data_IF_185924888741
#
_entry.id   IF_185924888741
#
_cell.length_a   1.000
_cell.length_b   1.000
_cell.length_c   1.000
_cell.angle_alpha   90.00
_cell.angle_beta   90.00
_cell.angle_gamma   90.00
#
_symmetry.space_group_name_H-M   'P 1'
#
loop_
_entity.id
_entity.type
_entity.pdbx_description
1 polymer ?
#
# COMPACT_ATOMS: atom_id res chain seq x y z
N UNK A 1 8.78 -21.57 14.16
CA UNK A 1 10.21 -20.41 13.55
C UNK A 1 9.57 -20.07 12.01
N UNK A 2 9.05 -18.91 12.03
CA UNK A 2 8.71 -18.50 10.56
C UNK A 2 9.84 -17.82 10.07
N UNK A 3 10.57 -18.47 8.66
CA UNK A 3 11.98 -18.04 7.94
C UNK A 3 10.99 -16.70 7.07
N UNK A 4 10.83 -15.83 7.87
CA UNK A 4 10.79 -14.23 6.74
C UNK A 4 11.61 -13.82 6.17
N UNK A 5 11.65 -13.42 4.67
CA UNK A 5 12.91 -12.94 4.00
C UNK A 5 12.85 -12.08 4.55
N UNK A 6 13.84 -11.10 5.18
CA UNK A 6 14.35 -9.77 5.57
C UNK A 6 13.91 -8.58 4.80
N UNK A 7 13.60 -7.74 4.52
CA UNK A 7 13.83 -6.39 3.91
C UNK A 7 14.94 -5.81 3.98
N UNK A 8 15.55 -5.62 2.71
CA UNK A 8 16.43 -5.19 1.88
C UNK A 8 17.56 -4.03 3.37
N UNK A 9 16.55 -3.02 3.44
CA UNK A 9 17.37 -2.58 4.72
C UNK A 9 17.59 -2.70 6.16
N UNK A 10 16.49 -3.95 6.50
CA UNK A 10 16.99 -4.50 7.58
C UNK A 10 17.92 -5.67 7.44
N UNK A 11 18.10 -6.24 5.95
CA UNK A 11 19.52 -7.13 5.98
C UNK A 11 21.02 -6.37 6.09
N UNK A 12 20.85 -4.87 5.55
CA UNK A 12 21.75 -4.02 4.79
C UNK A 12 22.18 -3.57 6.87
N UNK A 13 21.20 -3.69 7.59
CA UNK A 13 21.38 -3.10 9.06
C UNK A 13 22.05 -4.36 10.14
N UNK A 14 21.75 -5.47 9.11
CA UNK A 14 22.51 -6.97 10.44
C UNK A 14 23.45 -7.20 9.93
N UNK A 15 24.23 -6.66 8.62
CA UNK A 15 25.43 -6.89 8.10
C UNK A 15 26.55 -6.50 9.29
N UNK A 16 27.03 -7.27 10.01
CA UNK A 16 28.27 -7.27 10.64
C UNK A 16 29.71 -7.38 10.28
N UNK A 17 30.63 -6.56 9.94
CA UNK A 17 31.81 -6.13 9.39
C UNK A 17 32.77 -7.09 10.73
N UNK A 18 33.38 -7.86 10.40
CA UNK A 18 34.57 -7.81 11.57
C UNK A 18 35.62 -6.57 11.33
N UNK A 19 36.77 -6.59 11.99
CA UNK A 19 37.75 -5.66 11.98
C UNK A 19 38.64 -5.41 11.24
N UNK A 20 38.76 -6.94 9.72
CA UNK A 20 39.09 -6.99 9.11
C UNK A 20 38.42 -6.34 7.60
N UNK A 21 37.55 -6.24 7.73
CA UNK A 21 36.41 -5.91 7.08
C UNK A 21 36.07 -7.25 6.01
N UNK A 22 36.17 -8.47 6.20
CA UNK A 22 36.07 -9.49 6.32
C UNK A 22 34.32 -9.90 6.59
N UNK A 23 33.37 -10.90 5.68
CA UNK A 23 31.90 -10.87 5.84
C UNK A 23 32.31 -12.19 6.68
N UNK A 24 31.39 -12.78 7.61
CA UNK A 24 31.14 -14.21 8.41
C UNK A 24 30.41 -15.00 6.92
N UNK A 25 30.51 -16.18 7.11
CA UNK A 25 29.71 -17.41 6.33
C UNK A 25 28.12 -16.63 6.11
N UNK A 26 27.75 -16.10 7.07
CA UNK A 26 26.17 -16.01 7.37
C UNK A 26 25.96 -14.42 6.79
N UNK A 27 27.24 -13.61 6.63
CA UNK A 27 26.88 -12.49 6.28
C UNK A 27 27.00 -12.57 4.58
N UNK A 28 28.18 -13.34 4.18
CA UNK A 28 28.09 -14.20 2.52
C UNK A 28 26.59 -14.39 2.19
N UNK A 29 25.72 -14.98 2.60
CA UNK A 29 24.71 -15.03 2.10
C UNK A 29 23.94 -13.82 2.11
N UNK A 30 23.49 -12.87 3.47
CA UNK A 30 23.13 -12.07 3.40
C UNK A 30 23.31 -10.39 2.57
N UNK A 31 24.69 -10.91 1.70
CA UNK A 31 25.14 -10.38 1.18
C UNK A 31 25.14 -10.26 -0.67
N UNK A 32 24.74 -11.90 -0.79
CA UNK A 32 24.11 -12.35 -1.79
C UNK A 32 23.20 -11.49 -2.08
N UNK A 33 21.93 -11.97 -0.88
CA UNK A 33 20.68 -11.64 -0.99
C UNK A 33 20.91 -9.53 -1.69
N UNK A 34 21.15 -9.23 -0.66
CA UNK A 34 21.74 -8.15 -0.87
C UNK A 34 21.83 -7.31 -2.59
N UNK A 35 23.23 -8.20 -2.98
CA UNK A 35 23.54 -8.12 -4.54
C UNK A 35 22.23 -8.18 -4.98
N UNK A 36 21.85 -9.02 -5.53
CA UNK A 36 20.59 -9.44 -5.70
C UNK A 36 19.52 -8.23 -5.80
N UNK A 37 18.95 -7.75 -4.82
CA UNK A 37 18.52 -6.64 -5.04
C UNK A 37 19.12 -5.31 -5.22
N UNK A 38 19.98 -4.97 -5.21
CA UNK A 38 20.97 -4.18 -5.65
C UNK A 38 20.77 -3.72 -7.04
N UNK A 39 21.41 -5.25 -7.44
CA UNK A 39 20.87 -5.44 -9.20
C UNK A 39 19.56 -5.46 -9.80
N UNK A 40 18.19 -5.76 -8.38
CA UNK A 40 16.84 -5.81 -9.16
C UNK A 40 16.65 -3.95 -9.20
N UNK A 41 16.80 -3.23 -7.86
CA UNK A 41 16.85 -1.76 -8.12
C UNK A 41 17.49 -1.28 -9.24
N UNK A 42 18.87 -1.32 -9.31
CA UNK A 42 19.26 -0.79 -10.89
C UNK A 42 18.59 -0.91 -11.72
N UNK A 43 17.68 -2.33 -12.22
CA UNK A 43 16.64 -2.17 -13.30
C UNK A 43 15.80 -1.30 -12.76
N UNK A 44 15.18 -1.46 -11.63
CA UNK A 44 14.05 -0.57 -11.80
C UNK A 44 14.24 0.79 -11.87
N UNK A 45 15.24 1.84 -11.22
CA UNK A 45 15.55 2.59 -11.63
C UNK A 45 15.14 3.57 -12.79
N UNK A 46 15.71 2.73 -13.70
CA UNK A 46 15.18 2.95 -14.95
C UNK A 46 13.52 3.52 -15.64
N UNK A 47 12.71 2.50 -14.77
CA UNK A 47 12.06 2.30 -14.89
C UNK A 47 10.80 3.29 -14.68
N UNK A 48 10.98 3.74 -12.45
CA UNK A 48 10.46 4.07 -12.27
C UNK A 48 10.54 5.39 -11.83
N UNK A 49 12.15 5.99 -12.44
CA UNK A 49 12.69 7.30 -12.12
C UNK A 49 11.41 8.00 -13.08
N UNK A 50 11.31 8.09 -14.90
CA UNK A 50 11.07 8.36 -15.97
C UNK A 50 9.14 8.41 -15.01
N UNK A 51 9.00 7.29 -14.85
CA UNK A 51 7.56 7.37 -14.37
C UNK A 51 7.01 8.16 -13.28
N UNK A 52 7.79 8.28 -12.12
CA UNK A 52 7.35 9.25 -11.04
C UNK A 52 7.92 10.88 -11.75
N UNK A 53 8.15 10.66 -12.89
CA UNK A 53 8.34 12.26 -13.88
C UNK A 53 7.38 12.71 -14.51
N UNK A 54 6.59 12.41 -14.85
CA UNK A 54 5.18 11.74 -15.81
C UNK A 54 3.76 11.51 -14.83
N UNK A 55 3.98 11.26 -13.80
CA UNK A 55 2.85 11.07 -13.24
C UNK A 55 2.41 12.50 -12.77
N UNK A 56 2.50 13.20 -12.41
CA UNK A 56 1.68 14.57 -12.45
C UNK A 56 1.35 15.18 -13.73
N UNK A 57 1.87 14.57 -14.63
CA UNK A 57 0.96 15.01 -16.31
C UNK A 57 0.00 14.36 -16.34
N UNK A 58 0.25 13.14 -16.14
CA UNK A 58 -0.84 11.79 -15.98
C UNK A 58 -2.04 12.24 -15.24
N UNK A 59 -1.79 12.84 -14.01
CA UNK A 59 -3.08 13.01 -12.71
C UNK A 59 -3.77 14.04 -13.48
N UNK A 60 -3.08 15.30 -14.16
CA UNK A 60 -3.49 15.90 -14.82
C UNK A 60 -4.57 16.17 -15.50
N UNK A 61 -4.16 14.75 -16.73
CA UNK A 61 -4.82 14.35 -17.63
C UNK A 61 -6.02 14.06 -17.13
N UNK A 62 -6.03 12.81 -16.31
CA UNK A 62 -7.05 12.03 -16.23
C UNK A 62 -7.94 12.88 -15.22
N UNK A 63 -7.88 14.15 -15.03
CA UNK A 63 -8.51 15.36 -14.30
C UNK A 63 -8.90 16.41 -15.00
N UNK A 64 -8.09 16.49 -16.26
CA UNK A 64 -8.58 18.28 -17.20
C UNK A 64 -9.99 17.57 -17.49
N UNK A 65 -11.17 16.51 -17.40
CA UNK A 65 -12.28 16.92 -18.45
C UNK A 65 -12.94 16.68 -16.61
N UNK A 66 -14.53 17.14 -17.22
CA UNK A 66 -15.58 17.60 -16.26
C UNK A 66 -16.08 16.02 -16.06
N UNK A 67 -15.25 14.66 -16.82
CA UNK A 67 -15.69 13.34 -16.65
C UNK A 67 -15.96 13.42 -15.12
N UNK A 68 -16.77 13.22 -14.28
CA UNK A 68 -17.12 12.42 -13.33
C UNK A 68 -16.51 11.10 -13.04
N UNK A 69 -16.42 10.85 -11.56
CA UNK A 69 -16.25 9.59 -11.13
C UNK A 69 -15.50 8.62 -12.35
N UNK A 70 -16.79 7.80 -12.59
CA UNK A 70 -17.15 7.03 -13.45
C UNK A 70 -16.76 7.10 -15.24
N UNK A 71 -15.93 8.38 -15.63
CA UNK A 71 -15.77 8.64 -16.67
C UNK A 71 -14.00 8.46 -16.21
N UNK A 72 -13.74 8.56 -15.31
CA UNK A 72 -12.38 8.56 -14.88
C UNK A 72 -11.69 7.12 -15.01
N UNK A 73 -12.85 6.18 -14.19
CA UNK A 73 -12.25 4.64 -14.07
C UNK A 73 -12.32 4.47 -15.87
N UNK A 74 -13.54 4.57 -16.38
CA UNK A 74 -13.84 3.87 -17.72
C UNK A 74 -11.75 4.35 -18.66
N UNK A 75 -11.80 6.15 -18.68
CA UNK A 75 -10.48 6.24 -19.52
C UNK A 75 -9.24 5.10 -18.35
N UNK A 76 -9.20 4.90 -17.23
CA UNK A 76 -8.00 3.79 -16.88
C UNK A 76 -8.38 2.79 -17.45
N UNK A 77 -9.50 1.99 -17.69
CA UNK A 77 -9.98 0.96 -18.24
C UNK A 77 -9.37 1.11 -19.83
N UNK A 78 -9.58 2.17 -20.64
CA UNK A 78 -9.84 1.95 -22.04
C UNK A 78 -8.04 2.29 -22.72
N UNK A 79 -7.24 3.21 -21.54
CA UNK A 79 -6.18 3.84 -22.26
C UNK A 79 -4.90 3.45 -21.20
N UNK A 80 -3.98 2.02 -21.82
CA UNK A 80 -3.11 1.57 -20.99
C UNK A 80 -1.55 3.09 -20.65
N UNK A 81 -2.04 4.10 -20.89
CA UNK A 81 -1.21 5.21 -20.73
C UNK A 81 -1.21 5.17 -18.92
N UNK A 82 -1.98 5.37 -18.62
CA UNK A 82 -2.69 5.12 -17.14
C UNK A 82 -2.35 4.31 -16.40
N UNK A 83 -2.27 3.16 -17.41
CA UNK A 83 -1.64 1.86 -16.58
C UNK A 83 0.15 1.84 -16.02
N UNK A 84 0.24 2.70 -14.77
CA UNK A 84 1.66 3.52 -14.50
C UNK A 84 1.56 3.45 -12.95
N UNK A 85 2.66 3.02 -12.67
CA UNK A 85 3.27 3.13 -11.50
C UNK A 85 3.04 4.19 -10.67
N UNK A 86 4.09 4.85 -11.39
CA UNK A 86 3.98 6.61 -10.83
C UNK A 86 2.65 6.99 -10.93
N UNK A 87 1.64 7.14 -11.46
CA UNK A 87 0.25 7.83 -11.19
C UNK A 87 -0.34 6.33 -9.98
N UNK A 88 -0.06 5.43 -10.15
CA UNK A 88 -0.75 4.70 -8.89
C UNK A 88 -0.62 5.52 -7.57
N UNK A 89 0.75 5.73 -7.42
CA UNK A 89 1.65 5.92 -6.22
C UNK A 89 0.85 7.66 -6.03
N UNK A 90 0.96 8.64 -7.04
CA UNK A 90 0.12 9.73 -6.76
C UNK A 90 -1.26 9.73 -6.56
N UNK A 91 -1.79 8.99 -7.30
CA UNK A 91 -3.05 8.57 -6.72
C UNK A 91 -3.75 8.43 -5.45
N UNK A 92 -2.56 7.83 -4.89
CA UNK A 92 -2.46 7.20 -2.96
C UNK A 92 -2.50 8.32 -2.32
N UNK A 93 -1.21 9.33 -2.40
CA UNK A 93 -0.46 10.14 -2.44
C UNK A 93 -1.85 11.50 -1.71
N UNK A 94 -2.55 11.87 -2.83
CA UNK A 94 -3.28 12.62 -3.04
C UNK A 94 -4.60 12.24 -2.20
N UNK A 95 -5.00 11.20 -2.42
CA UNK A 95 -6.18 10.59 -1.78
C UNK A 95 -5.90 10.58 0.13
N UNK A 96 -4.59 10.40 0.27
CA UNK A 96 -4.10 10.81 1.54
C UNK A 96 -4.19 11.94 1.91
N UNK A 97 -3.79 12.89 1.15
CA UNK A 97 -3.45 14.68 1.81
C UNK A 97 -4.82 15.17 1.59
N UNK A 98 -6.36 14.83 0.85
CA UNK A 98 -7.43 15.02 0.66
C UNK A 98 -8.44 14.16 1.70
N UNK A 99 -8.04 13.48 2.30
CA UNK A 99 -8.49 12.87 3.98
C UNK A 99 -8.96 14.12 4.52
N UNK A 100 -8.18 15.08 4.68
CA UNK A 100 -9.45 16.30 6.10
C UNK A 100 -9.90 16.99 5.33
N UNK A 101 -9.40 17.27 4.12
CA UNK A 101 -10.57 18.60 3.25
C UNK A 101 -12.02 17.59 2.64
N UNK A 102 -11.76 16.52 2.23
CA UNK A 102 -13.05 15.72 2.20
C UNK A 102 -12.63 13.89 2.02
N UNK A 103 -13.16 13.19 2.48
CA UNK A 103 -13.36 11.68 2.75
C UNK A 103 -14.10 11.05 1.51
N UNK A 104 -14.89 11.80 1.20
CA UNK A 104 -15.03 11.35 -0.57
C UNK A 104 -14.26 11.24 -1.70
N UNK A 105 -13.49 12.37 -1.57
CA UNK A 105 -12.83 12.49 -2.66
C UNK A 105 -11.62 11.77 -2.38
N UNK A 106 -10.69 11.13 -0.95
CA UNK A 106 -9.89 10.76 -0.74
C UNK A 106 -10.42 9.41 -1.06
N UNK A 107 -11.81 8.60 -0.86
CA UNK A 107 -12.65 7.41 -1.26
C UNK A 107 -12.17 7.38 -2.89
N UNK A 108 -12.85 7.83 -3.29
CA UNK A 108 -12.65 8.42 -5.10
C UNK A 108 -11.09 7.96 -5.68
N UNK A 109 -10.27 8.99 -5.18
CA UNK A 109 -8.72 8.69 -5.49
C UNK A 109 -8.40 7.71 -5.42
N UNK A 110 -8.51 6.97 -4.13
CA UNK A 110 -7.84 5.53 -3.29
C UNK A 110 -8.36 4.25 -4.50
N UNK A 111 -10.18 4.71 -5.12
CA UNK A 111 -10.81 3.48 -6.27
C UNK A 111 -10.16 3.86 -7.82
N UNK A 112 -9.45 5.43 -7.90
CA UNK A 112 -8.84 5.02 -8.82
C UNK A 112 -6.98 4.28 -8.95
N UNK A 113 -7.01 4.56 -7.84
CA UNK A 113 -5.40 3.60 -7.41
C UNK A 113 -5.54 2.37 -7.91
N UNK A 114 -6.44 1.60 -6.80
CA UNK A 114 -6.99 0.35 -6.85
C UNK A 114 -7.17 -0.32 -8.70
N UNK A 115 -8.11 1.07 -9.29
CA UNK A 115 -7.88 0.61 -10.97
C UNK A 115 -6.37 0.09 -11.63
N UNK A 116 -6.00 1.45 -11.51
CA UNK A 116 -4.31 1.58 -11.97
C UNK A 116 -3.38 0.11 -11.86
N UNK A 117 -3.70 0.14 -9.98
CA UNK A 117 -2.60 -1.16 -9.82
C UNK A 117 -2.98 -2.49 -10.04
N UNK A 118 -4.38 -2.59 -10.39
CA UNK A 118 -5.17 -3.46 -11.17
C UNK A 118 -4.88 -3.86 -12.29
N UNK A 119 -4.50 -2.82 -12.87
CA UNK A 119 -4.04 -3.07 -14.54
C UNK A 119 -2.62 -2.98 -14.63
N UNK A 120 -1.82 -3.01 -13.95
CA UNK A 120 -0.25 -3.04 -14.09
C UNK A 120 0.31 -4.18 -14.33
N UNK A 121 0.97 -4.64 -15.95
CA UNK A 121 1.74 -5.51 -16.17
C UNK A 121 2.78 -6.25 -15.30
N UNK A 122 2.59 -7.47 -14.30
CA UNK A 122 3.17 -8.47 -14.03
C UNK A 122 4.71 -8.47 -14.48
N UNK A 123 4.88 -8.51 -15.82
CA UNK A 123 5.55 -9.12 -16.73
C UNK A 123 6.71 -7.62 -17.24
N UNK A 124 6.05 -5.92 -16.96
CA UNK A 124 6.90 -4.90 -16.48
C UNK A 124 7.43 -4.71 -15.00
N UNK A 125 6.69 -4.68 -14.32
CA UNK A 125 7.32 -4.36 -13.14
C UNK A 125 7.47 -5.45 -11.97
N UNK A 126 7.98 -6.88 -12.36
CA UNK A 126 7.93 -8.12 -11.48
C UNK A 126 6.90 -8.09 -10.66
N UNK A 127 6.02 -9.50 -10.38
CA UNK A 127 4.88 -9.95 -10.15
C UNK A 127 4.52 -9.81 -8.29
N UNK A 128 5.79 -9.56 -7.79
CA UNK A 128 5.23 -9.58 -6.13
C UNK A 128 5.16 -8.22 -5.60
N UNK A 129 6.06 -7.20 -6.91
CA UNK A 129 5.93 -6.01 -6.52
C UNK A 129 4.73 -5.13 -6.53
N UNK A 130 4.36 -6.29 -8.12
CA UNK A 130 2.70 -5.52 -8.26
C UNK A 130 2.12 -5.87 -7.54
N UNK A 131 2.10 -7.05 -6.51
CA UNK A 131 1.29 -7.54 -5.76
C UNK A 131 1.14 -6.84 -4.52
N UNK A 132 2.32 -6.43 -4.35
CA UNK A 132 2.48 -5.12 -3.26
C UNK A 132 2.27 -3.94 -3.47
N UNK A 133 1.95 -3.26 -4.69
CA UNK A 133 1.14 -2.15 -5.44
C UNK A 133 -0.13 -2.21 -5.03
N UNK A 134 -0.80 -3.76 -5.55
CA UNK A 134 -1.88 -4.02 -5.20
C UNK A 134 -2.73 -4.17 -3.61
N UNK A 135 -1.92 -4.67 -3.13
CA UNK A 135 -2.17 -4.60 -1.65
C UNK A 135 -2.32 -2.72 -0.87
N UNK A 136 -1.28 -2.33 -1.06
CA UNK A 136 -1.06 -0.98 -0.83
C UNK A 136 -2.28 0.04 -1.32
N UNK A 137 -2.50 -0.15 -2.54
CA UNK A 137 -3.88 0.34 -2.77
C UNK A 137 -5.29 0.28 -2.63
N UNK A 138 -5.16 -1.25 -2.19
CA UNK A 138 -6.00 -1.66 -1.28
C UNK A 138 -7.20 -1.35 -0.10
N UNK A 139 -5.09 -1.14 0.35
CA UNK A 139 -5.12 -0.75 2.02
C UNK A 139 -5.88 0.97 2.42
N UNK A 140 -5.16 1.68 1.49
CA UNK A 140 -5.67 2.88 1.03
C UNK A 140 -6.99 2.88 1.15
N UNK A 141 -7.32 2.53 0.21
CA UNK A 141 -9.33 2.19 0.03
C UNK A 141 -10.45 1.82 1.17
N UNK A 142 -9.35 0.85 1.85
CA UNK A 142 -10.13 0.29 2.74
C UNK A 142 -10.03 2.02 3.70
N UNK A 143 -9.22 1.91 4.58
CA UNK A 143 -8.89 3.25 5.20
C UNK A 143 -9.93 4.47 4.79
N UNK A 144 -9.65 5.13 3.30
CA UNK A 144 -10.98 5.88 3.20
C UNK A 144 -12.56 5.15 3.35
N UNK A 145 -12.97 4.02 2.55
CA UNK A 145 -14.02 3.73 3.16
C UNK A 145 -14.48 3.42 4.72
N UNK A 146 -13.41 3.39 5.71
CA UNK A 146 -13.58 3.27 6.78
C UNK A 146 -14.36 4.24 7.32
N UNK A 147 -13.39 5.70 6.55
CA UNK A 147 -13.14 7.04 7.01
C UNK A 147 -14.96 7.77 6.63
N UNK A 148 -15.28 7.68 5.88
CA UNK A 148 -16.85 7.65 5.33
C UNK A 148 -17.93 6.22 6.26
N UNK A 149 -17.49 5.44 6.78
CA UNK A 149 -18.45 4.34 8.26
C UNK A 149 -18.93 2.99 7.00
N UNK A 150 -18.00 3.20 5.65
CA UNK A 150 -18.70 1.95 4.93
C UNK A 150 -17.90 0.90 5.52
N UNK A 151 -18.62 0.81 6.21
CA UNK A 151 -17.22 -0.66 7.11
C UNK A 151 -17.56 -1.95 6.41
N UNK A 152 -18.52 -2.16 6.27
CA UNK A 152 -18.65 -3.44 4.76
C UNK A 152 -17.73 -3.85 3.78
N UNK A 153 -17.56 -2.30 2.96
CA UNK A 153 -16.55 -1.90 1.80
C UNK A 153 -15.55 -2.13 2.34
N UNK A 154 -15.09 -1.81 3.67
CA UNK A 154 -13.45 -1.45 4.01
C UNK A 154 -13.05 -2.57 4.03
N UNK A 155 -14.10 -3.82 4.81
CA UNK A 155 -13.54 -4.86 5.31
C UNK A 155 -13.56 -5.82 3.95
N UNK A 156 -13.96 -5.66 2.79
CA UNK A 156 -13.90 -6.27 1.58
C UNK A 156 -12.67 -5.95 0.80
N UNK A 157 -12.33 -4.37 1.15
CA UNK A 157 -11.31 -3.74 0.44
C UNK A 157 -9.81 -4.55 1.25
N UNK A 158 -9.78 -4.49 2.86
CA UNK A 158 -8.64 -5.04 3.81
C UNK A 158 -8.74 -6.65 3.32
N UNK A 159 -9.86 -7.16 2.91
CA UNK A 159 -9.36 -8.74 2.70
C UNK A 159 -8.58 -8.46 1.42
N UNK A 160 -8.98 -8.27 0.28
CA UNK A 160 -8.13 -8.06 -0.97
C UNK A 160 -7.20 -7.58 -0.71
N UNK A 161 -6.17 -6.50 0.21
CA UNK A 161 -5.09 -6.13 0.86
C UNK A 161 -4.38 -7.33 0.86
N UNK A 162 -4.82 -7.96 2.08
CA UNK A 162 -4.21 -9.08 3.12
C UNK A 162 -3.95 -10.13 1.49
N UNK A 163 -5.17 -10.42 0.70
CA UNK A 163 -4.77 -11.37 -0.03
C UNK A 163 -3.71 -11.21 -0.95
N UNK A 164 -3.15 -9.96 -1.71
CA UNK A 164 -1.94 -9.36 -2.63
C UNK A 164 -0.77 -9.43 -1.65
N UNK A 165 -0.96 -9.10 -0.53
CA UNK A 165 -0.29 -8.88 0.29
C UNK A 165 0.56 -9.82 0.82
N UNK A 166 0.07 -11.46 0.72
CA UNK A 166 0.45 -12.85 0.69
C UNK A 166 1.22 -13.07 -0.71
N UNK A 167 0.93 -12.40 -1.64
CA UNK A 167 1.32 -12.80 -2.92
C UNK A 167 2.41 -11.86 -3.38
N UNK A 168 2.51 -10.72 -2.69
CA UNK A 168 3.86 -10.29 -2.75
C UNK A 168 5.13 -10.09 -1.58
N UNK A 169 6.08 -9.53 -1.92
CA UNK A 169 7.46 -9.69 -1.04
C UNK A 169 7.15 -9.65 0.57
N UNK A 170 5.96 -9.33 1.02
CA UNK A 170 5.33 -9.31 2.81
C UNK A 170 6.31 -8.09 3.45
N UNK A 171 6.69 -6.96 2.44
CA UNK A 171 7.28 -6.18 3.49
C UNK A 171 6.60 -5.90 4.90
N UNK A 172 7.72 -4.99 5.72
CA UNK A 172 7.11 -5.05 6.72
C UNK A 172 6.22 -3.67 6.94
N UNK A 173 6.41 -2.25 6.20
CA UNK A 173 5.89 -1.51 6.63
C UNK A 173 4.59 -1.56 5.44
N UNK A 174 4.04 -2.55 4.63
CA UNK A 174 2.64 -2.83 4.27
C UNK A 174 1.83 -3.68 5.10
N UNK A 175 2.69 -4.78 5.63
CA UNK A 175 1.91 -5.53 6.86
C UNK A 175 2.22 -4.43 8.25
N UNK A 176 2.62 -3.82 8.69
CA UNK A 176 2.18 -2.76 9.96
C UNK A 176 0.77 -2.11 9.28
N UNK A 177 0.61 -1.76 8.24
CA UNK A 177 -0.27 -0.28 7.64
C UNK A 177 -1.48 -1.85 7.05
N UNK A 178 -1.81 -2.46 7.34
CA UNK A 178 -2.73 -3.74 7.00
C UNK A 178 -3.11 -3.89 8.14
N UNK A 179 -2.46 -4.29 9.41
CA UNK A 179 -2.91 -4.48 10.67
C UNK A 179 -3.00 -3.14 11.52
N UNK A 180 -2.44 -1.70 11.25
CA UNK A 180 -3.39 -1.24 11.22
C UNK A 180 -4.69 -0.49 11.40
N UNK A 181 -4.91 -0.59 9.85
CA UNK A 181 -6.43 -0.82 9.39
C UNK A 181 -7.14 -1.66 10.02
N UNK A 182 -6.48 -2.95 10.06
CA UNK A 182 -8.03 -3.83 10.91
C UNK A 182 -8.21 -3.22 12.06
N UNK A 183 -6.55 -2.96 12.63
CA UNK A 183 -6.79 -2.45 14.43
C UNK A 183 -8.39 -1.58 14.16
N UNK A 184 -7.95 -0.22 13.33
CA UNK A 184 -9.36 0.65 13.15
C UNK A 184 -10.51 0.09 13.11
N UNK A 185 -11.00 -1.02 12.13
CA UNK A 185 -11.94 -1.47 11.87
C UNK A 185 -12.51 -2.26 13.23
N UNK A 186 -11.62 -3.31 13.81
CA UNK A 186 -12.31 -3.95 14.35
C UNK A 186 -13.14 -3.18 15.68
N UNK A 187 -11.88 -2.36 16.40
CA UNK A 187 -12.46 -1.00 17.39
C UNK A 187 -13.80 -0.63 16.69
N UNK A 188 -14.15 0.42 15.92
CA UNK A 188 -15.48 0.50 15.21
C UNK A 188 -16.54 -0.70 15.23
N UNK A 189 -16.36 -1.88 14.71
CA UNK A 189 -17.16 -2.92 15.15
C UNK A 189 -17.46 -3.53 16.55
N UNK A 190 -16.75 -3.55 17.19
CA UNK A 190 -16.28 -4.08 18.54
C UNK A 190 -17.74 -2.76 19.38
N UNK A 191 -16.51 -1.41 19.06
CA UNK A 191 -17.82 -0.29 19.29
C UNK A 191 -18.75 0.23 19.65
N UNK A 192 -19.72 -0.59 18.16
CA UNK A 192 -20.66 -0.54 17.76
C UNK A 192 -21.56 -1.42 18.58
N UNK A 193 -20.74 -2.98 18.58
CA UNK A 193 -21.74 -3.78 19.11
C UNK A 193 -21.73 -3.46 21.39
N UNK A 194 -20.36 -2.90 21.94
CA UNK A 194 -20.89 -2.39 23.05
C UNK A 194 -22.01 -1.75 23.24
N UNK A 195 -22.64 -1.06 22.62
CA UNK A 195 -23.89 -0.30 23.35
C UNK A 195 -24.80 -0.81 23.59
N UNK A 196 -25.07 -2.15 23.92
CA UNK A 196 -25.84 -3.33 23.99
C UNK A 196 -25.42 -3.91 25.70
N UNK A 197 -24.43 -4.09 26.02
CA UNK A 197 -23.81 -4.31 27.23
C UNK A 197 -22.65 -3.33 28.52
N UNK A 198 -23.95 -2.73 28.70
CA UNK A 198 -23.75 -1.45 29.73
C UNK A 198 -23.00 -2.29 31.61
N UNK A 199 -23.03 -3.37 31.27
CA UNK A 199 -22.57 -4.28 32.67
C UNK A 199 -21.07 -4.83 32.56
N UNK A 200 -20.27 -4.78 31.71
CA UNK A 200 -18.92 -5.40 31.81
C UNK A 200 -18.37 -5.10 32.75
N UNK A 201 -17.03 -5.44 33.50
CA UNK A 201 -16.26 -5.00 34.27
C UNK A 201 -15.34 -4.72 34.13
N UNK A 202 -15.18 -3.97 33.00
CA UNK A 202 -13.85 -3.26 32.97
C UNK A 202 -14.22 -1.90 31.67
N UNK A 203 -14.19 -1.10 32.26
CA UNK A 203 -15.13 0.25 31.59
C UNK A 203 -14.11 0.69 29.73
N UNK A 204 -14.45 1.53 29.13
CA UNK A 204 -13.61 1.76 28.28
C UNK A 204 -12.75 2.28 28.07
N UNK A 205 -11.19 1.83 27.31
CA UNK A 205 -9.80 2.22 27.61
C UNK A 205 -10.08 3.96 27.47
N UNK A 206 -9.20 4.84 28.21
CA UNK A 206 -9.03 6.08 28.42
C UNK A 206 -8.11 6.50 27.13
N UNK A 207 -9.28 7.31 26.52
CA UNK A 207 -8.84 8.04 25.44
C UNK A 207 -7.65 8.85 25.76
N UNK A 208 -6.76 8.53 25.26
CA UNK A 208 -5.26 9.44 25.10
C UNK A 208 -5.67 10.41 23.54
N UNK A 209 -6.06 11.86 24.51
CA UNK A 209 -6.26 12.93 23.76
C UNK A 209 -4.58 13.71 23.34
N UNK A 210 -3.63 13.65 22.32
CA UNK A 210 -2.94 14.04 21.91
C UNK A 210 -3.36 14.70 20.70
#
# INVERSE_FOLDING_TARGET
>A
MTDRPLNPLELAATLHWDQDGRATSRDLESKRVLDHWLQQLEHFDPIFGPEYVEAPALLSELFIEEAGHAGRMGRIEEDNRFHHWGLCQHLMAESQRSVASSAVLSRDLSELAVAVAMRLDPGHYHLSWTEDLRAKAWCFHADACRRLNRTEEALGALSKAQKHSRAGTAGAELAARIEKTEMSLNWRVDGKNWKGNAHGPLGPPLALAL
#
